data_IF_922178246834
#
_entry.id   IF_922178246834
#
_cell.length_a   1.000
_cell.length_b   1.000
_cell.length_c   1.000
_cell.angle_alpha   90.00
_cell.angle_beta   90.00
_cell.angle_gamma   90.00
#
_symmetry.space_group_name_H-M   'P 1'
#
loop_
_entity.id
_entity.type
_entity.pdbx_description
1 polymer ?
#
# COMPACT_ATOMS: atom_id res chain seq x y z
N UNK A 1 -13.99 -6.57 -18.36
CA UNK A 1 -13.65 -7.50 -17.30
C UNK A 1 -13.12 -6.82 -16.13
N UNK A 2 -13.37 -7.80 -14.99
CA UNK A 2 -12.86 -6.80 -13.40
C UNK A 2 -12.45 -7.82 -12.66
N UNK A 3 -11.15 -7.67 -12.35
CA UNK A 3 -10.34 -8.64 -11.46
C UNK A 3 -8.99 -7.88 -10.69
N UNK A 4 -8.60 -8.28 -9.70
CA UNK A 4 -7.07 -8.21 -8.74
C UNK A 4 -5.99 -8.13 -9.80
N UNK A 5 -4.95 -6.96 -9.45
CA UNK A 5 -3.77 -7.52 -10.13
C UNK A 5 -2.93 -8.68 -9.80
N UNK A 6 -3.29 -8.74 -8.62
CA UNK A 6 -2.81 -10.40 -8.08
C UNK A 6 -3.19 -11.56 -9.17
N UNK A 7 -4.47 -11.11 -9.88
CA UNK A 7 -4.77 -12.01 -10.34
C UNK A 7 -3.87 -11.94 -12.09
N UNK A 8 -3.73 -11.35 -12.19
CA UNK A 8 -3.02 -10.48 -13.42
C UNK A 8 -1.43 -11.10 -13.33
N UNK A 9 -0.77 -10.87 -11.48
CA UNK A 9 0.60 -11.30 -12.07
C UNK A 9 0.42 -12.89 -12.10
N UNK A 10 -0.38 -13.67 -11.24
CA UNK A 10 -0.26 -14.74 -11.31
C UNK A 10 -0.35 -15.34 -13.13
N UNK A 11 -1.65 -14.68 -13.88
CA UNK A 11 -1.34 -15.05 -14.92
C UNK A 11 -0.23 -15.03 -15.86
N UNK A 12 0.49 -13.62 -15.83
CA UNK A 12 1.61 -13.55 -16.30
C UNK A 12 3.20 -14.10 -15.81
N UNK A 13 3.21 -14.82 -14.78
CA UNK A 13 3.79 -15.65 -14.08
C UNK A 13 4.01 -16.84 -15.10
N UNK A 14 2.50 -17.28 -15.20
CA UNK A 14 2.51 -18.59 -15.75
C UNK A 14 2.32 -18.46 -17.44
N UNK A 15 1.69 -17.22 -17.72
CA UNK A 15 2.06 -17.06 -19.10
C UNK A 15 2.84 -16.08 -19.49
N UNK A 16 4.05 -15.48 -19.64
CA UNK A 16 4.65 -14.31 -19.85
C UNK A 16 4.53 -13.68 -21.13
N UNK A 17 4.56 -14.39 -22.03
CA UNK A 17 4.57 -14.23 -23.67
C UNK A 17 3.34 -14.10 -24.23
N UNK A 18 2.18 -14.50 -23.33
CA UNK A 18 0.57 -14.36 -23.69
C UNK A 18 0.43 -15.59 -24.77
N UNK A 19 0.84 -16.60 -25.04
CA UNK A 19 0.58 -17.81 -26.01
C UNK A 19 -0.29 -18.37 -25.41
N UNK A 20 -0.82 -18.54 -23.94
CA UNK A 20 -2.40 -19.16 -24.03
C UNK A 20 -3.42 -18.18 -24.10
N UNK A 21 -2.70 -16.65 -23.76
CA UNK A 21 -4.03 -15.71 -24.07
C UNK A 21 -4.51 -15.50 -25.41
N UNK A 22 -3.36 -15.73 -26.29
CA UNK A 22 -3.66 -15.77 -27.74
C UNK A 22 -4.55 -16.85 -28.56
N UNK A 23 -4.45 -18.05 -27.40
CA UNK A 23 -5.86 -18.74 -28.18
C UNK A 23 -6.64 -18.74 -27.99
N UNK A 24 -7.51 -17.76 -27.13
CA UNK A 24 -8.81 -17.33 -27.00
C UNK A 24 -9.38 -15.91 -27.56
N UNK A 25 -10.46 -16.06 -28.63
CA UNK A 25 -11.18 -15.03 -29.11
C UNK A 25 -11.81 -13.98 -27.89
N UNK A 26 -11.20 -13.12 -27.83
CA UNK A 26 -11.48 -11.92 -26.75
C UNK A 26 -12.30 -10.56 -27.40
N UNK A 27 -12.40 -10.52 -28.68
CA UNK A 27 -12.95 -9.72 -29.57
C UNK A 27 -14.01 -8.83 -28.82
N UNK A 28 -15.21 -9.51 -27.85
CA UNK A 28 -15.84 -8.88 -27.10
C UNK A 28 -15.28 -7.89 -26.05
N UNK A 29 -13.82 -8.36 -25.32
CA UNK A 29 -13.30 -7.32 -24.45
C UNK A 29 -13.12 -5.89 -25.48
N UNK A 30 -14.14 -4.79 -24.17
CA UNK A 30 -13.55 -3.89 -24.19
C UNK A 30 -12.44 -2.86 -23.59
N UNK A 31 -12.87 -3.33 -22.18
CA UNK A 31 -11.79 -2.30 -21.21
C UNK A 31 -11.41 -3.71 -20.39
N UNK A 32 -10.23 -3.68 -19.73
CA UNK A 32 -9.85 -4.46 -17.98
C UNK A 32 -10.04 -3.18 -17.07
N UNK A 33 -10.86 -3.73 -15.93
CA UNK A 33 -10.59 -2.80 -14.79
C UNK A 33 -9.64 -4.04 -13.80
N UNK A 34 -8.90 -3.03 -13.07
CA UNK A 34 -8.09 -3.40 -11.80
C UNK A 34 -8.49 -2.56 -10.98
N UNK A 35 -9.13 -3.84 -9.15
CA UNK A 35 -8.70 -2.90 -8.22
C UNK A 35 -8.26 -4.56 -7.22
N UNK A 36 -8.47 -3.48 -5.94
CA UNK A 36 -8.61 -4.31 -4.51
C UNK A 36 -6.90 -4.18 -3.93
N UNK A 37 -5.80 -3.72 -4.71
CA UNK A 37 -4.90 -3.38 -4.53
C UNK A 37 -3.82 -2.57 -5.42
N UNK A 38 -2.80 -2.13 -5.25
CA UNK A 38 -2.11 -1.62 -6.13
C UNK A 38 -1.90 -1.94 -7.43
N UNK A 39 -1.99 -2.04 -8.02
CA UNK A 39 -1.40 -1.89 -9.81
C UNK A 39 0.18 -1.61 -10.11
N UNK A 40 0.89 -2.55 -9.97
CA UNK A 40 2.66 -1.96 -10.16
C UNK A 40 2.15 -1.42 -11.98
N UNK A 41 3.02 -0.82 -12.69
CA UNK A 41 3.33 -0.57 -14.15
C UNK A 41 3.65 -1.36 -14.83
N UNK A 42 4.29 -2.62 -14.46
CA UNK A 42 4.73 -3.56 -15.13
C UNK A 42 3.35 -4.68 -15.66
N UNK A 43 2.89 -4.49 -13.97
CA UNK A 43 1.69 -5.81 -14.54
C UNK A 43 0.69 -5.07 -15.42
N UNK A 44 0.18 -3.54 -15.25
CA UNK A 44 -0.72 -2.83 -16.47
C UNK A 44 -0.04 -2.70 -17.19
N UNK A 45 0.84 -2.36 -18.22
CA UNK A 45 1.87 -2.03 -18.95
C UNK A 45 1.61 -3.74 -19.75
N UNK A 46 2.24 -4.64 -19.00
CA UNK A 46 2.31 -6.30 -20.28
C UNK A 46 0.32 -6.58 -19.78
N UNK A 47 -0.38 -6.31 -19.09
CA UNK A 47 -1.85 -6.30 -19.19
C UNK A 47 -2.42 -6.05 -20.51
N UNK A 48 -2.01 -4.33 -20.69
CA UNK A 48 -2.52 -3.79 -22.09
C UNK A 48 -2.12 -4.35 -23.41
N UNK A 49 -0.62 -4.63 -22.95
CA UNK A 49 0.28 -5.52 -24.72
C UNK A 49 -0.48 -6.60 -24.69
N UNK A 50 -1.01 -7.31 -23.53
CA UNK A 50 -1.56 -8.81 -23.90
C UNK A 50 -2.95 -8.73 -24.44
N UNK A 51 -3.67 -7.88 -24.16
CA UNK A 51 -4.83 -8.15 -24.11
C UNK A 51 -5.51 -6.76 -25.37
N UNK A 52 -4.90 -5.82 -25.92
CA UNK A 52 -5.02 -4.20 -26.30
C UNK A 52 -5.87 -3.76 -26.23
N UNK A 53 -6.80 -3.86 -25.14
CA UNK A 53 -7.80 -2.52 -24.68
C UNK A 53 -7.13 -2.02 -23.48
N UNK A 54 -7.45 -0.74 -23.65
CA UNK A 54 -7.66 0.05 -22.32
C UNK A 54 -7.91 -0.89 -20.68
N UNK A 55 -6.38 -0.81 -20.21
CA UNK A 55 -6.35 -1.28 -18.81
C UNK A 55 -6.53 -0.26 -17.83
N UNK A 56 -8.01 -0.31 -16.89
CA UNK A 56 -8.06 1.21 -15.82
C UNK A 56 -7.90 0.37 -14.29
N UNK A 57 -6.88 1.00 -13.82
CA UNK A 57 -6.41 0.82 -12.32
C UNK A 57 -7.67 1.56 -12.01
N UNK A 58 -8.75 1.24 -10.65
CA UNK A 58 -9.34 2.07 -10.19
C UNK A 58 -9.51 1.93 -8.94
N UNK A 59 -9.69 2.98 -8.09
CA UNK A 59 -9.71 2.88 -6.69
C UNK A 59 -10.69 2.88 -5.40
N UNK A 60 -11.44 2.19 -4.72
CA UNK A 60 -12.41 2.27 -4.17
C UNK A 60 -12.32 1.68 -2.66
N UNK A 61 -13.40 1.55 -1.97
CA UNK A 61 -13.26 0.93 -0.58
C UNK A 61 -14.64 0.57 -0.71
N UNK A 62 -14.71 -0.34 0.21
CA UNK A 62 -16.01 -1.18 0.39
C UNK A 62 -17.16 -0.65 1.37
N UNK A 63 -16.78 1.11 1.75
CA UNK A 63 -17.73 1.89 2.59
C UNK A 63 -18.18 2.78 1.32
N UNK A 64 -17.70 2.74 -0.09
CA UNK A 64 -17.91 3.61 -0.70
C UNK A 64 -18.59 3.35 -1.35
N UNK A 65 -18.97 1.62 -1.47
CA UNK A 65 -19.61 0.78 -2.73
C UNK A 65 -19.35 1.21 -4.08
N UNK A 66 -18.74 2.11 -4.50
CA UNK A 66 -18.57 2.49 -5.92
C UNK A 66 -17.39 2.90 -6.17
N UNK A 67 -16.35 2.79 -7.31
CA UNK A 67 -15.23 3.92 -7.51
C UNK A 67 -14.81 5.15 -6.98
N UNK A 68 -13.86 5.67 -6.35
CA UNK A 68 -13.96 7.35 -5.81
C UNK A 68 -12.83 7.65 -6.91
N UNK A 69 -12.24 6.95 -7.78
CA UNK A 69 -11.34 7.66 -8.49
C UNK A 69 -10.86 6.31 -9.84
N UNK A 70 -11.20 7.09 -10.98
CA UNK A 70 -10.99 5.74 -12.11
C UNK A 70 -11.42 6.56 -13.31
N UNK A 71 -10.33 6.17 -14.40
CA UNK A 71 -11.12 6.39 -15.87
C UNK A 71 -12.13 6.06 -16.38
N UNK A 72 -12.95 7.04 -16.35
CA UNK A 72 -14.63 6.88 -16.70
C UNK A 72 -14.89 6.99 -18.23
N UNK A 73 -14.58 5.95 -18.83
CA UNK A 73 -14.20 5.51 -20.08
C UNK A 73 -15.55 6.02 -20.95
N UNK A 74 -17.00 5.66 -20.10
CA UNK A 74 -18.06 5.89 -20.76
C UNK A 74 -18.35 7.89 -20.73
N UNK A 75 -17.60 8.79 -20.17
CA UNK A 75 -17.54 10.17 -20.56
C UNK A 75 -16.46 10.64 -21.67
N UNK A 76 -14.93 9.95 -20.99
CA UNK A 76 -13.95 10.22 -21.81
C UNK A 76 -12.91 9.24 -21.62
N UNK A 77 -12.05 9.04 -22.50
CA UNK A 77 -11.32 8.41 -22.05
C UNK A 77 -9.86 9.21 -21.87
N UNK A 78 -9.71 9.21 -20.84
CA UNK A 78 -8.54 10.36 -20.00
C UNK A 78 -6.69 9.28 -20.52
N UNK A 79 -5.49 9.86 -20.60
CA UNK A 79 -4.26 8.97 -20.64
C UNK A 79 -4.02 8.44 -19.48
N UNK A 80 -3.65 7.30 -19.49
CA UNK A 80 -3.74 6.10 -18.81
C UNK A 80 -2.41 6.31 -18.12
N UNK A 81 -2.22 6.44 -16.79
CA UNK A 81 -0.84 7.00 -16.42
C UNK A 81 -0.63 5.54 -15.14
N UNK A 82 0.28 4.78 -15.65
CA UNK A 82 0.89 3.57 -14.78
C UNK A 82 1.06 3.73 -12.69
N UNK A 83 0.11 2.89 -12.44
CA UNK A 83 0.38 3.40 -10.78
C UNK A 83 -0.79 4.76 -10.15
N UNK A 84 -1.76 5.24 -11.32
CA UNK A 84 -2.60 5.95 -11.06
C UNK A 84 -4.36 5.41 -11.18
N UNK A 85 -5.05 5.70 -10.35
CA UNK A 85 -6.27 5.17 -10.65
C UNK A 85 -7.46 6.69 -11.57
N UNK A 86 -6.10 7.29 -12.46
CA UNK A 86 -6.57 8.51 -12.86
C UNK A 86 -7.46 9.78 -11.82
N UNK A 87 -8.51 9.89 -12.04
CA UNK A 87 -9.13 11.25 -11.37
C UNK A 87 -10.48 10.89 -10.59
N UNK A 88 -10.61 11.79 -9.90
CA UNK A 88 -12.09 11.71 -8.96
C UNK A 88 -13.54 11.31 -9.97
N UNK A 89 -14.12 10.24 -10.12
CA UNK A 89 -15.30 9.94 -10.40
C UNK A 89 -16.71 10.92 -10.14
N UNK A 90 -17.35 11.30 -11.03
CA UNK A 90 -18.52 12.26 -10.99
C UNK A 90 -19.57 12.25 -9.85
N UNK A 91 -19.87 13.23 -8.65
CA UNK A 91 -19.79 13.16 -7.56
C UNK A 91 -19.03 13.30 -6.48
N UNK A 92 -17.73 12.53 -6.35
CA UNK A 92 -16.46 12.47 -5.64
C UNK A 92 -15.99 14.23 -5.51
N UNK A 93 -15.64 14.40 -4.75
CA UNK A 93 -14.16 15.65 -4.42
C UNK A 93 -13.19 14.97 -3.37
N UNK A 94 -11.87 14.98 -3.79
CA UNK A 94 -10.91 14.19 -3.27
C UNK A 94 -9.80 15.41 -2.79
N UNK A 95 -9.33 15.31 -1.60
CA UNK A 95 -8.15 16.17 -1.11
C UNK A 95 -7.22 15.69 -0.77
N UNK A 96 -5.97 16.11 -0.79
CA UNK A 96 -5.21 14.90 -0.41
C UNK A 96 -4.47 16.79 0.87
N UNK A 97 -4.74 15.63 2.47
CA UNK A 97 -4.46 17.00 3.60
C UNK A 97 -3.26 16.46 4.27
N UNK A 98 -2.41 17.58 4.90
CA UNK A 98 -1.42 17.74 5.71
C UNK A 98 -2.25 16.96 7.38
N UNK A 99 -1.60 17.06 8.12
CA UNK A 99 -2.10 16.85 9.53
C UNK A 99 -2.62 18.34 9.92
N UNK A 100 -2.74 19.73 9.40
CA UNK A 100 -3.38 20.31 9.69
C UNK A 100 -4.54 20.36 9.13
N UNK A 101 -4.94 19.25 8.34
CA UNK A 101 -6.66 19.33 7.70
C UNK A 101 -6.57 19.85 6.49
N UNK A 102 -5.44 20.74 6.02
CA UNK A 102 -5.42 22.06 4.90
C UNK A 102 -4.88 21.19 3.97
N UNK A 103 -5.17 21.23 2.58
CA UNK A 103 -4.78 20.86 1.50
C UNK A 103 -3.45 20.82 0.90
N UNK A 104 -2.56 19.79 0.63
CA UNK A 104 -1.29 20.39 0.53
C UNK A 104 -1.25 20.59 -1.33
N UNK A 105 0.39 21.05 -1.55
CA UNK A 105 0.36 21.37 -2.72
C UNK A 105 0.64 20.43 -3.80
N UNK A 106 0.06 20.28 -4.97
CA UNK A 106 0.24 19.05 -6.16
C UNK A 106 1.56 18.58 -6.13
N UNK A 107 1.62 16.94 -6.12
CA UNK A 107 3.14 16.67 -5.29
C UNK A 107 3.56 16.03 -4.10
N UNK A 108 2.53 16.97 -3.16
CA UNK A 108 2.90 16.37 -1.78
C UNK A 108 2.45 15.57 -1.29
N UNK A 109 2.81 14.44 -0.31
CA UNK A 109 2.32 13.10 0.44
C UNK A 109 1.21 13.97 1.22
N UNK A 110 0.09 13.04 1.64
CA UNK A 110 -0.98 13.77 2.58
C UNK A 110 -2.10 12.57 2.57
N UNK A 111 -2.84 12.86 3.21
CA UNK A 111 -3.79 11.96 4.04
C UNK A 111 -4.91 11.74 2.65
N UNK A 112 -5.35 11.31 2.31
CA UNK A 112 -6.35 11.36 0.97
C UNK A 112 -7.77 11.04 1.41
N UNK A 113 -8.59 12.14 1.35
CA UNK A 113 -9.77 12.64 1.98
C UNK A 113 -11.00 12.67 1.09
N UNK A 114 -12.14 12.82 1.34
CA UNK A 114 -12.89 12.78 0.58
C UNK A 114 -14.14 13.90 1.05
N UNK A 115 -14.54 14.91 0.26
CA UNK A 115 -15.15 15.95 1.26
C UNK A 115 -16.66 15.29 1.12
N UNK A 116 -17.12 15.68 2.58
CA UNK A 116 -18.38 15.73 2.84
C UNK A 116 -19.69 16.83 2.00
N UNK A 117 -20.92 16.26 1.52
CA UNK A 117 -21.39 15.62 1.47
C UNK A 117 -20.77 14.19 0.49
N UNK A 118 -20.70 12.44 1.01
CA UNK A 118 -20.60 11.40 0.39
C UNK A 118 -21.94 11.15 -0.78
N UNK A 119 -21.62 10.71 -1.55
CA UNK A 119 -22.43 10.36 -2.93
C UNK A 119 -23.33 9.71 -2.57
N UNK A 120 -24.57 8.83 -2.83
CA UNK A 120 -25.66 8.45 -2.72
C UNK A 120 -25.41 7.13 -2.67
N UNK A 121 -25.11 5.83 -1.67
CA UNK A 121 -24.40 5.01 -2.17
C UNK A 121 -23.42 4.69 -1.36
N UNK A 122 -22.92 5.57 -0.78
CA UNK A 122 -21.74 4.95 0.37
C UNK A 122 -22.41 4.73 2.03
N UNK A 123 -21.71 4.17 2.43
CA UNK A 123 -21.88 3.89 4.01
C UNK A 123 -22.26 4.46 4.87
N UNK A 124 -23.66 4.70 5.12
CA UNK A 124 -24.41 5.80 6.13
C UNK A 124 -23.76 5.58 7.52
N UNK A 125 -23.82 4.31 7.94
CA UNK A 125 -23.21 4.07 9.42
C UNK A 125 -22.54 2.35 9.35
N UNK A 126 -22.12 2.06 10.92
CA UNK A 126 -21.87 0.81 11.17
C UNK A 126 -22.99 0.33 12.13
N UNK A 127 -23.46 -1.30 11.75
CA UNK A 127 -24.16 -1.85 12.21
C UNK A 127 -24.14 -1.34 13.76
N UNK A 128 -25.37 -1.13 14.76
CA UNK A 128 -25.34 -1.14 15.80
C UNK A 128 -24.46 -0.46 16.43
N UNK A 129 -23.41 0.68 15.44
CA UNK A 129 -22.18 1.18 16.30
C UNK A 129 -22.03 2.84 15.75
N UNK A 130 -23.40 3.41 15.14
CA UNK A 130 -23.22 4.82 14.70
C UNK A 130 -21.80 5.77 15.86
N UNK A 131 -21.60 5.88 16.81
CA UNK A 131 -20.03 6.26 17.19
C UNK A 131 -19.23 6.24 16.56
N UNK A 132 -18.61 4.78 16.56
CA UNK A 132 -17.65 4.30 16.13
C UNK A 132 -17.77 4.73 14.46
N UNK A 133 -18.41 4.58 14.14
CA UNK A 133 -18.62 5.13 12.37
C UNK A 133 -17.86 6.67 12.47
N UNK A 134 -18.67 7.62 13.26
CA UNK A 134 -18.00 8.96 13.62
C UNK A 134 -16.92 9.20 13.72
N UNK A 135 -16.51 8.16 15.08
CA UNK A 135 -15.24 7.81 15.17
C UNK A 135 -14.36 8.04 14.27
N UNK A 136 -14.12 6.57 13.76
CA UNK A 136 -13.15 6.33 12.37
C UNK A 136 -13.39 7.00 11.50
N UNK A 137 -14.15 7.79 10.96
CA UNK A 137 -14.48 7.97 9.43
C UNK A 137 -14.37 9.28 9.30
N UNK A 138 -15.18 9.99 10.32
CA UNK A 138 -15.49 11.44 10.27
C UNK A 138 -14.92 12.50 11.34
N UNK A 139 -14.20 11.71 12.57
CA UNK A 139 -13.97 12.87 13.42
C UNK A 139 -12.10 13.63 13.20
N UNK A 140 -10.96 13.00 12.33
CA UNK A 140 -9.55 13.10 12.21
C UNK A 140 -9.75 14.08 11.08
N UNK A 141 -10.74 14.74 10.09
CA UNK A 141 -10.58 15.65 9.12
C UNK A 141 -11.92 16.27 9.18
N UNK A 142 -12.10 17.14 10.06
CA UNK A 142 -13.27 17.87 10.23
C UNK A 142 -13.94 18.97 8.58
N UNK A 143 -15.09 17.92 8.21
CA UNK A 143 -15.66 18.21 6.67
C UNK A 143 -15.22 17.12 5.47
N UNK A 144 -14.53 16.27 6.08
CA UNK A 144 -14.02 15.05 5.27
C UNK A 144 -14.49 13.83 5.99
N UNK A 145 -14.64 12.83 5.06
CA UNK A 145 -14.58 11.15 5.33
C UNK A 145 -13.12 10.83 5.04
N UNK A 146 -12.55 9.94 6.10
CA UNK A 146 -11.49 10.13 6.66
C UNK A 146 -10.78 8.31 5.59
N UNK A 147 -9.92 8.31 4.65
CA UNK A 147 -10.24 7.09 3.98
C UNK A 147 -9.14 5.81 4.29
N UNK A 148 -8.27 6.48 5.33
CA UNK A 148 -7.06 5.69 6.05
C UNK A 148 -6.28 5.22 4.87
N UNK A 149 -6.14 6.14 3.74
CA UNK A 149 -5.18 5.82 2.72
C UNK A 149 -4.55 7.23 2.19
N UNK A 150 -2.80 7.07 2.28
CA UNK A 150 -2.06 8.47 1.76
C UNK A 150 -2.11 7.90 0.39
N UNK A 151 -1.59 9.92 -0.14
CA UNK A 151 -0.90 9.67 -1.37
C UNK A 151 -1.25 10.87 -2.01
N UNK A 152 -0.99 11.23 -3.36
CA UNK A 152 -0.49 12.50 -3.92
C UNK A 152 -1.73 12.93 -4.88
N UNK A 153 -1.79 13.89 -5.35
CA UNK A 153 -2.56 14.34 -6.21
C UNK A 153 -1.25 14.85 -7.17
N UNK A 154 -0.93 14.43 -8.73
CA UNK A 154 0.31 15.07 -9.45
C UNK A 154 -0.13 16.13 -9.99
N UNK A 155 0.57 17.29 -10.93
CA UNK A 155 0.66 18.51 -11.20
C UNK A 155 -0.96 18.46 -12.40
N UNK A 156 -1.41 17.11 -12.80
CA UNK A 156 -2.24 17.21 -14.26
C UNK A 156 -3.70 16.59 -13.11
N UNK A 157 -3.44 16.17 -11.75
CA UNK A 157 -4.94 16.47 -11.56
C UNK A 157 -5.00 14.77 -11.16
N UNK A 158 -4.27 14.17 -11.23
CA UNK A 158 -4.17 12.56 -11.24
C UNK A 158 -3.79 12.06 -9.68
N UNK A 159 -4.88 11.29 -9.22
CA UNK A 159 -4.40 10.67 -7.97
C UNK A 159 -3.44 9.25 -8.04
N UNK A 160 -2.56 9.44 -7.26
CA UNK A 160 -1.69 8.19 -7.03
C UNK A 160 -1.96 7.73 -5.30
N UNK A 161 -2.46 6.55 -5.64
CA UNK A 161 -2.93 6.00 -4.07
C UNK A 161 -1.17 5.08 -3.46
N UNK A 162 -0.65 5.90 -2.66
CA UNK A 162 0.74 5.25 -1.97
C UNK A 162 0.89 4.11 -1.60
N UNK A 163 0.03 4.12 -0.21
CA UNK A 163 -0.12 3.55 0.74
C UNK A 163 -1.08 3.67 1.97
N UNK A 164 -1.45 3.10 3.15
CA UNK A 164 -2.50 3.01 4.09
C UNK A 164 -1.55 4.20 4.88
N UNK A 165 -2.38 5.40 5.28
CA UNK A 165 -1.97 6.34 6.60
C UNK A 165 -1.15 5.97 7.61
N UNK A 166 -1.43 4.91 8.30
CA UNK A 166 -0.27 4.21 9.33
C UNK A 166 0.95 3.59 8.54
N UNK A 167 0.68 3.56 7.95
CA UNK A 167 2.04 2.63 6.96
C UNK A 167 2.83 3.71 6.08
N UNK A 168 3.00 5.15 6.62
CA UNK A 168 3.47 6.31 6.38
C UNK A 168 4.22 6.45 7.44
N UNK A 169 5.77 6.36 7.13
CA UNK A 169 7.13 7.14 8.53
C UNK A 169 7.09 8.36 8.43
N UNK A 170 7.32 8.84 9.42
CA UNK A 170 7.58 10.43 9.85
C UNK A 170 8.74 10.53 10.21
N UNK A 171 9.92 10.51 9.28
CA UNK A 171 11.01 10.45 9.06
C UNK A 171 11.41 12.31 9.69
N UNK A 172 11.42 12.93 10.10
CA UNK A 172 12.23 14.32 10.84
C UNK A 172 11.32 15.07 9.89
N UNK A 173 9.99 15.38 10.25
CA UNK A 173 9.63 15.75 9.08
C UNK A 173 8.98 15.33 7.85
N UNK A 174 10.07 14.62 6.97
CA UNK A 174 9.49 14.03 5.97
C UNK A 174 8.59 12.91 5.72
N UNK A 175 7.54 12.73 4.85
CA UNK A 175 6.55 11.74 5.00
C UNK A 175 7.28 10.45 4.13
N UNK A 176 7.01 9.35 4.08
CA UNK A 176 7.87 8.20 3.50
C UNK A 176 7.24 7.03 3.60
N UNK A 177 6.84 6.77 2.30
CA UNK A 177 6.02 5.27 2.09
C UNK A 177 6.72 4.33 2.43
N UNK A 178 6.26 3.59 3.45
CA UNK A 178 6.79 1.88 3.28
C UNK A 178 6.82 1.32 2.00
N UNK A 179 6.09 1.29 1.14
CA UNK A 179 5.26 0.21 0.37
C UNK A 179 6.76 0.33 -0.52
N UNK A 180 7.00 1.98 -1.07
CA UNK A 180 7.75 2.35 -1.83
C UNK A 180 9.57 1.68 -1.52
N UNK A 181 9.54 2.01 -0.24
CA UNK A 181 11.01 1.25 0.66
C UNK A 181 11.19 -0.23 0.51
N UNK A 182 9.33 -1.17 0.50
CA UNK A 182 9.57 -2.83 0.19
C UNK A 182 9.88 -2.85 -1.19
N UNK A 183 9.37 -1.69 -2.24
CA UNK A 183 9.38 -2.62 -3.64
C UNK A 183 11.09 -2.34 -3.63
N UNK A 184 11.67 -1.46 -3.23
CA UNK A 184 13.29 -1.41 -3.46
C UNK A 184 14.11 -2.39 -2.69
N UNK A 185 13.51 -3.27 -1.21
CA UNK A 185 13.47 -4.15 -1.04
C UNK A 185 13.34 -5.94 -1.63
N UNK A 186 12.43 -5.93 -2.14
CA UNK A 186 11.90 -6.54 -2.88
C UNK A 186 12.86 -6.98 -4.51
N UNK A 187 12.86 -6.19 -4.74
CA UNK A 187 13.77 -5.98 -5.79
C UNK A 187 15.71 -7.11 -5.49
N UNK A 188 15.74 -7.20 -4.21
CA UNK A 188 16.61 -7.92 -4.16
C UNK A 188 16.75 -9.39 -4.37
N UNK A 189 17.72 -9.94 -4.83
CA UNK A 189 17.32 -11.42 -5.41
C UNK A 189 17.61 -12.72 -3.96
N UNK A 190 18.02 -12.07 -3.06
CA UNK A 190 17.82 -13.31 -2.33
C UNK A 190 16.25 -12.93 -0.92
N UNK A 191 15.74 -11.96 -1.70
CA UNK A 191 14.55 -11.27 -0.73
C UNK A 191 13.06 -12.26 -1.30
N UNK A 192 12.50 -12.72 -0.41
CA UNK A 192 11.22 -13.46 -1.08
C UNK A 192 9.95 -12.69 -0.59
N UNK A 193 10.11 -11.85 0.83
CA UNK A 193 9.47 -10.85 1.20
C UNK A 193 9.87 -10.48 2.10
N UNK A 194 9.05 -9.10 1.95
CA UNK A 194 9.26 -7.87 3.21
C UNK A 194 8.42 -7.32 3.67
N UNK A 195 8.62 -6.66 4.98
CA UNK A 195 7.93 -5.54 5.44
C UNK A 195 8.74 -4.03 5.71
N UNK A 196 7.91 -3.03 6.18
CA UNK A 196 8.74 -2.26 6.50
C UNK A 196 7.73 -1.38 7.47
N UNK A 197 8.14 -1.22 8.44
CA UNK A 197 7.32 -0.26 9.78
C UNK A 197 8.00 0.82 9.98
N UNK A 198 7.25 1.83 10.63
CA UNK A 198 8.20 2.98 11.55
C UNK A 198 7.80 2.72 12.90
N UNK A 199 9.04 2.78 13.42
CA UNK A 199 9.57 2.65 15.08
C UNK A 199 9.76 3.99 15.63
N UNK A 200 9.62 3.94 16.94
CA UNK A 200 9.68 5.33 17.32
C UNK A 200 11.37 5.45 17.48
N UNK A 201 11.60 7.14 17.63
CA UNK A 201 13.06 7.63 17.09
C UNK A 201 13.00 8.87 18.37
N UNK A 202 13.96 9.36 19.36
CA UNK A 202 13.63 10.00 19.77
C UNK A 202 14.22 11.42 19.09
N UNK A 203 14.78 11.50 18.56
CA UNK A 203 15.28 12.68 17.50
C UNK A 203 14.40 12.66 15.99
N UNK A 204 14.24 12.09 15.81
CA UNK A 204 13.64 11.60 14.15
C UNK A 204 11.87 11.43 14.36
N UNK A 205 11.79 11.60 15.17
CA UNK A 205 9.92 11.12 15.64
C UNK A 205 9.56 9.55 15.10
N UNK A 206 10.13 8.81 13.88
CA UNK A 206 10.18 7.58 13.74
C UNK A 206 10.90 7.19 12.88
N UNK A 207 11.51 6.18 12.33
CA UNK A 207 12.97 5.68 12.05
C UNK A 207 12.84 4.48 10.98
N UNK A 208 12.50 3.84 9.83
CA UNK A 208 11.92 2.81 9.34
C UNK A 208 12.80 1.65 9.74
N UNK A 209 12.19 0.65 10.39
CA UNK A 209 12.29 -0.97 9.85
C UNK A 209 12.22 -1.98 9.12
N UNK A 210 13.41 -2.14 8.78
CA UNK A 210 12.66 -3.43 7.49
C UNK A 210 12.98 -4.82 8.17
N UNK A 211 11.77 -5.64 7.93
CA UNK A 211 11.66 -7.01 8.04
C UNK A 211 12.13 -8.05 7.08
N UNK A 212 13.13 -8.86 6.61
CA UNK A 212 13.15 -9.72 5.54
C UNK A 212 12.78 -11.00 5.80
N UNK A 213 12.11 -12.11 4.99
CA UNK A 213 12.04 -13.15 4.46
C UNK A 213 12.78 -13.73 3.29
N UNK A 214 13.68 -14.36 4.01
CA UNK A 214 14.49 -14.71 2.57
C UNK A 214 14.18 -15.72 1.85
N UNK A 215 14.58 -15.91 0.24
CA UNK A 215 14.17 -17.21 -0.40
C UNK A 215 14.72 -18.56 0.05
N UNK A 216 14.47 -19.64 0.02
CA UNK A 216 15.18 -20.90 -0.21
C UNK A 216 15.98 -21.53 -0.43
N UNK A 217 17.06 -22.24 0.35
CA UNK A 217 18.71 -22.12 0.04
C UNK A 217 19.15 -20.76 -0.52
N UNK A 218 18.71 -19.56 0.36
CA UNK A 218 19.93 -18.63 0.05
C UNK A 218 21.21 -19.33 0.99
N UNK A 219 22.43 -18.68 0.08
CA UNK A 219 23.92 -19.13 0.68
C UNK A 219 24.76 -17.94 1.25
N UNK A 220 24.24 -16.67 0.62
CA UNK A 220 24.67 -15.28 0.85
C UNK A 220 24.56 -14.81 2.48
N UNK A 221 25.83 -14.52 3.11
CA UNK A 221 25.80 -14.23 4.25
C UNK A 221 24.89 -13.37 5.00
N UNK A 222 23.77 -13.25 5.67
CA UNK A 222 23.02 -12.50 6.20
C UNK A 222 23.11 -10.92 6.73
N UNK A 223 24.09 -10.73 7.22
CA UNK A 223 25.16 -9.29 7.45
C UNK A 223 25.15 -8.29 5.91
N UNK A 224 25.92 -9.37 4.71
CA UNK A 224 25.93 -9.19 3.20
C UNK A 224 24.19 -8.56 2.81
N UNK A 225 23.60 -9.31 2.88
CA UNK A 225 22.03 -9.33 2.62
C UNK A 225 21.38 -7.67 3.22
N UNK A 226 21.78 -7.95 4.49
CA UNK A 226 21.34 -5.99 5.38
C UNK A 226 21.64 -4.97 5.09
N UNK A 227 23.23 -5.57 4.83
CA UNK A 227 24.11 -4.27 4.31
C UNK A 227 23.68 -3.72 2.69
N UNK A 228 23.20 -4.71 1.86
CA UNK A 228 22.54 -4.41 0.56
C UNK A 228 21.35 -4.14 0.29
N UNK A 229 20.11 -4.02 0.98
CA UNK A 229 18.90 -3.87 1.00
C UNK A 229 19.07 -2.31 1.54
N UNK A 230 20.25 -2.05 2.98
CA UNK A 230 20.07 -0.92 3.21
C UNK A 230 20.59 0.54 1.88
N UNK A 231 21.65 -0.36 1.33
CA UNK A 231 22.56 0.41 0.57
C UNK A 231 21.46 0.51 -0.54
N UNK A 232 20.41 -0.16 -0.99
CA UNK A 232 19.91 -0.10 -2.33
C UNK A 232 18.75 0.92 -1.73
N UNK A 233 18.09 1.30 -0.64
CA UNK A 233 16.78 2.39 0.54
C UNK A 233 17.88 3.23 0.10
N UNK A 234 18.58 3.60 0.24
CA UNK A 234 19.66 4.67 0.06
C UNK A 234 19.90 5.36 -1.41
N UNK A 235 20.61 4.49 -2.17
CA UNK A 235 19.95 4.70 -3.68
C UNK A 235 19.13 5.38 -4.39
N UNK A 236 18.14 4.30 -3.95
CA UNK A 236 16.95 4.92 -4.60
C UNK A 236 15.76 5.83 -3.91
N UNK A 237 16.03 5.73 -2.26
CA UNK A 237 14.23 7.17 -2.00
C UNK A 237 15.33 7.96 -1.45
N UNK A 238 16.91 7.71 -0.94
CA UNK A 238 17.64 8.64 -0.55
C UNK A 238 18.04 8.76 1.11
N UNK A 239 19.19 9.48 1.37
CA UNK A 239 19.49 9.62 2.84
C UNK A 239 18.28 10.06 3.80
N UNK A 240 17.44 10.38 2.83
CA UNK A 240 16.14 11.09 4.08
C UNK A 240 15.40 10.09 4.38
N UNK A 241 15.79 8.92 4.11
CA UNK A 241 14.25 7.56 4.67
C UNK A 241 15.41 7.57 6.12
N UNK A 242 16.41 7.58 6.07
CA UNK A 242 17.49 7.17 7.88
C UNK A 242 17.05 5.70 7.43
N UNK A 243 17.17 4.77 6.21
CA UNK A 243 16.67 3.56 6.55
C UNK A 243 18.56 2.95 7.15
N UNK A 244 18.25 2.44 8.53
CA UNK A 244 19.67 1.49 8.72
C UNK A 244 19.46 0.31 9.23
N UNK A 245 18.09 -0.11 9.96
CA UNK A 245 18.12 -1.15 10.02
C UNK A 245 16.92 -1.95 9.46
N UNK A 246 17.06 -3.07 9.41
CA UNK A 246 16.95 -4.38 8.70
C UNK A 246 17.14 -5.68 9.80
N UNK A 247 16.11 -6.73 9.65
CA UNK A 247 16.01 -7.62 10.25
C UNK A 247 15.56 -8.65 9.67
N UNK A 248 16.71 -10.11 9.35
CA UNK A 248 15.61 -11.07 8.60
C UNK A 248 14.64 -11.86 9.78
N UNK A 249 14.27 -12.97 9.31
CA UNK A 249 12.87 -13.22 9.93
C UNK A 249 12.47 -14.47 9.04
N UNK A 250 12.06 -15.52 10.36
CA UNK A 250 11.60 -16.91 9.58
C UNK A 250 10.31 -16.34 8.48
N UNK A 251 9.45 -15.65 8.45
CA UNK A 251 7.89 -15.25 8.41
C UNK A 251 7.60 -13.94 8.59
N UNK A 252 6.66 -13.38 8.45
CA UNK A 252 5.90 -12.23 8.45
C UNK A 252 4.62 -12.66 9.20
N UNK A 253 3.95 -12.01 10.30
CA UNK A 253 2.71 -12.43 10.79
C UNK A 253 1.72 -11.41 10.08
N UNK A 254 0.85 -12.47 9.63
CA UNK A 254 -0.54 -12.09 8.78
C UNK A 254 -1.57 -12.65 9.03
N UNK A 255 -2.68 -11.81 8.28
CA UNK A 255 -3.97 -12.48 8.45
C UNK A 255 -4.65 -13.85 7.73
N UNK A 256 -5.57 -14.46 7.53
CA UNK A 256 -5.42 -15.17 6.88
C UNK A 256 -5.86 -14.89 5.34
N UNK A 257 -6.09 -13.81 4.89
CA UNK A 257 -6.48 -13.44 3.86
C UNK A 257 -4.99 -13.07 3.23
N UNK A 258 -3.55 -13.14 4.27
CA UNK A 258 -2.75 -12.75 3.50
C UNK A 258 -1.82 -11.07 3.76
N UNK A 259 -2.69 -10.57 4.34
CA UNK A 259 -2.63 -8.93 5.17
C UNK A 259 -1.19 -9.34 5.92
N UNK A 260 -0.32 -8.67 5.80
CA UNK A 260 0.50 -8.02 6.76
C UNK A 260 0.28 -7.33 8.16
N UNK A 261 0.50 -7.51 9.34
CA UNK A 261 -0.02 -7.30 10.49
C UNK A 261 0.69 -6.12 10.94
N UNK A 262 0.91 -5.28 10.09
CA UNK A 262 2.29 -4.41 9.99
C UNK A 262 1.91 -3.35 11.52
N UNK A 263 0.85 -2.58 11.68
CA UNK A 263 0.95 -2.12 12.85
C UNK A 263 0.94 -2.86 14.60
N UNK A 264 0.67 -4.23 14.22
CA UNK A 264 0.89 -5.20 15.22
C UNK A 264 2.72 -5.01 15.61
N UNK A 265 3.17 -5.69 14.31
CA UNK A 265 4.94 -5.32 14.52
C UNK A 265 5.45 -3.92 15.15
N UNK A 266 4.51 -3.21 14.72
CA UNK A 266 5.31 -1.68 15.43
C UNK A 266 4.94 -1.42 16.61
N UNK A 267 3.91 -1.93 17.28
CA UNK A 267 3.56 -1.84 18.38
C UNK A 267 4.03 -2.58 19.09
N UNK A 268 4.69 -3.86 19.22
CA UNK A 268 5.57 -5.01 19.91
C UNK A 268 7.25 -4.05 19.37
N UNK A 269 7.38 -3.90 18.43
CA UNK A 269 9.01 -2.67 18.37
C UNK A 269 9.20 -1.94 19.58
N UNK A 270 7.89 -0.80 19.88
CA UNK A 270 7.55 0.26 21.06
C UNK A 270 7.06 -0.08 21.89
N UNK A 271 7.22 -1.61 21.96
CA UNK A 271 6.58 -1.78 23.82
C UNK A 271 5.36 -1.44 23.84
N UNK A 272 4.48 -1.28 23.41
CA UNK A 272 3.52 -0.54 23.02
C UNK A 272 2.08 -1.95 23.25
N UNK A 273 0.99 -1.77 24.36
CA UNK A 273 0.09 -2.92 24.40
C UNK A 273 -0.50 -2.68 23.16
N UNK A 274 -1.19 -4.07 22.93
CA UNK A 274 -1.53 -4.17 21.38
C UNK A 274 -2.12 -5.78 21.79
N UNK A 275 -3.49 -5.85 20.80
CA UNK A 275 -4.46 -6.77 21.14
C UNK A 275 -4.24 -7.86 19.89
N UNK A 276 -4.37 -9.24 20.19
CA UNK A 276 -4.22 -10.20 18.62
C UNK A 276 -5.41 -9.97 18.49
N UNK A 277 -5.51 -9.84 17.03
CA UNK A 277 -6.75 -10.04 16.07
C UNK A 277 -7.37 -11.15 15.31
N UNK A 278 -8.48 -11.33 15.86
CA UNK A 278 -9.35 -12.86 15.72
C UNK A 278 -8.28 -13.52 13.70
N UNK A 279 -8.60 -12.44 13.33
CA UNK A 279 -7.78 -12.60 11.98
C UNK A 279 -6.77 -13.36 11.66
N UNK A 280 -5.45 -13.14 12.30
CA UNK A 280 -4.80 -13.46 12.40
C UNK A 280 -4.20 -15.02 12.04
N UNK A 281 -3.37 -15.45 10.98
CA UNK A 281 -3.45 -17.09 10.51
C UNK A 281 -2.62 -17.80 11.56
N UNK A 282 -1.85 -17.38 12.53
CA UNK A 282 -0.57 -17.74 13.82
C UNK A 282 -0.49 -17.11 14.68
N UNK A 283 -0.64 -17.01 15.82
CA UNK A 283 -0.72 -16.15 17.05
C UNK A 283 1.01 -16.23 17.34
N UNK A 284 1.60 -17.58 17.56
CA UNK A 284 2.77 -18.09 17.85
C UNK A 284 3.99 -16.95 17.00
N UNK A 285 4.03 -16.11 15.58
CA UNK A 285 4.58 -15.65 15.39
C UNK A 285 4.98 -14.28 15.71
N UNK A 286 4.06 -13.66 16.47
CA UNK A 286 4.35 -12.65 17.04
C UNK A 286 5.63 -12.33 18.23
N UNK A 287 5.57 -13.99 18.50
CA UNK A 287 6.37 -14.26 19.97
C UNK A 287 7.80 -14.10 18.78
N UNK A 288 7.96 -14.99 17.96
CA UNK A 288 9.42 -14.67 17.23
C UNK A 288 9.42 -13.79 16.68
N UNK A 289 8.74 -12.77 16.00
CA UNK A 289 9.03 -11.74 16.00
C UNK A 289 9.73 -10.74 17.07
N UNK A 290 9.16 -10.97 18.25
CA UNK A 290 9.35 -9.68 19.64
C UNK A 290 10.56 -10.12 19.84
N UNK A 291 11.22 -11.79 19.84
CA UNK A 291 12.54 -12.41 20.41
C UNK A 291 13.21 -11.79 19.22
N UNK A 292 12.96 -11.51 17.81
CA UNK A 292 14.09 -11.54 16.79
C UNK A 292 14.51 -9.98 17.37
N UNK A 293 12.64 -9.05 17.59
CA UNK A 293 13.66 -7.33 17.85
C UNK A 293 14.83 -7.14 18.67
N UNK A 294 13.86 -8.09 19.87
CA UNK A 294 14.86 -7.91 21.55
C UNK A 294 16.50 -8.09 21.15
N UNK A 295 16.88 -8.85 20.00
CA UNK A 295 18.34 -9.02 19.50
C UNK A 295 18.87 -7.85 18.81
N UNK A 296 18.01 -6.79 18.20
CA UNK A 296 18.59 -5.75 17.88
C UNK A 296 18.09 -4.71 18.76
N UNK A 297 17.30 -4.43 19.90
CA UNK A 297 17.28 -3.91 20.79
C UNK A 297 15.99 -2.56 20.92
N UNK A 298 15.42 -3.56 20.40
CA UNK A 298 13.46 -3.12 20.47
C UNK A 298 12.88 -3.68 20.78
N UNK A 299 11.51 -3.94 21.55
CA UNK A 299 10.90 -4.63 22.08
C UNK A 299 11.04 -5.21 23.38
N UNK A 300 11.95 -3.76 24.07
CA UNK A 300 12.17 -4.21 24.94
C UNK A 300 11.37 -4.18 26.40
#
# INVERSE_FOLDING_TARGET
MFTAPTAIRAIKKEDPDGKLIRKFKLDCLKSQFLAGERCDPDTLEWTEKMLQVPVVDHWWQTETGWPIASNCLGIELLDIKPGSPTCAVPGWKIDVLDESCKPVPPGEIGAISLKLPLPPGSLPTLWQNDKRFVDSYLTKYPGYYETGDAGIIDQDGYLHVLSRTDDIINVAGHRLSTGGMEQVLAEHQDVAECAVLGVSDQLKGQVPLGLLVLKDGVNTEHKQIIEDVIRMVRAEIGPVAAFKVALIVKRLPKTRSGKILRGIIQKIADSADYDIPATIDDPLILMEIKESLQKIGYAT
#
